data_IF_079275324531
#
_entry.id   IF_079275324531
#
_cell.length_a   1.000
_cell.length_b   1.000
_cell.length_c   1.000
_cell.angle_alpha   90.00
_cell.angle_beta   90.00
_cell.angle_gamma   90.00
#
_symmetry.space_group_name_H-M   'P 1'
#
loop_
_entity.id
_entity.type
_entity.pdbx_description
1 polymer ?
#
# COMPACT_ATOMS: atom_id res chain seq x y z
N UNK A 1 10.03 11.61 -10.70
CA UNK A 1 11.17 10.99 -10.49
C UNK A 1 11.85 12.20 -9.91
N UNK A 2 12.00 13.55 -10.36
CA UNK A 2 12.68 14.57 -10.27
C UNK A 2 13.23 14.92 -8.83
N UNK A 3 12.45 14.61 -7.55
CA UNK A 3 12.61 14.86 -6.17
C UNK A 3 13.56 13.93 -5.39
N UNK A 4 14.15 12.56 -6.11
CA UNK A 4 14.91 12.10 -5.32
C UNK A 4 16.43 12.19 -6.46
N UNK A 5 16.18 12.82 -7.65
CA UNK A 5 17.78 12.80 -8.60
C UNK A 5 19.10 13.15 -7.39
N UNK A 6 18.87 14.00 -6.70
CA UNK A 6 20.02 14.40 -6.33
C UNK A 6 20.16 13.71 -4.35
N UNK A 7 21.34 12.90 -4.30
CA UNK A 7 21.24 11.96 -3.06
C UNK A 7 22.19 12.35 -2.08
N UNK A 8 22.04 12.66 -1.09
CA UNK A 8 23.05 12.68 -0.07
C UNK A 8 23.12 11.53 0.92
N UNK A 9 24.65 11.87 1.55
CA UNK A 9 24.91 10.22 2.08
C UNK A 9 23.86 9.96 3.41
N UNK A 10 23.64 11.02 4.04
CA UNK A 10 22.81 11.58 5.22
C UNK A 10 21.32 10.74 4.76
N UNK A 11 21.02 10.54 3.40
CA UNK A 11 19.63 10.10 3.09
C UNK A 11 19.08 11.61 2.90
N UNK A 12 17.33 11.25 2.82
CA UNK A 12 16.84 12.36 2.67
C UNK A 12 15.44 11.60 2.90
N UNK A 13 14.40 12.42 3.86
CA UNK A 13 13.25 12.31 4.26
C UNK A 13 12.25 12.14 3.30
N UNK A 14 11.52 10.73 2.74
CA UNK A 14 10.83 10.77 2.10
C UNK A 14 9.11 10.97 1.85
N UNK A 15 8.83 10.43 3.66
CA UNK A 15 7.38 10.59 3.84
C UNK A 15 7.58 10.62 5.25
N UNK A 16 6.46 12.06 5.87
CA UNK A 16 6.67 12.03 7.54
C UNK A 16 5.39 11.19 8.08
N UNK A 17 6.23 10.46 8.81
CA UNK A 17 5.68 9.17 9.92
C UNK A 17 4.97 9.40 11.44
N UNK A 18 4.01 9.74 11.83
CA UNK A 18 3.46 9.73 13.12
C UNK A 18 4.25 8.98 14.24
N UNK A 19 4.60 9.56 15.58
CA UNK A 19 4.85 8.66 16.45
C UNK A 19 4.05 6.86 16.48
N UNK A 20 4.78 6.16 16.36
CA UNK A 20 4.36 4.85 16.33
C UNK A 20 4.08 3.98 14.84
N UNK A 21 3.83 5.16 13.75
CA UNK A 21 4.13 4.42 12.39
C UNK A 21 5.31 4.30 11.66
N UNK A 22 4.86 3.16 10.94
CA UNK A 22 6.48 2.55 10.00
C UNK A 22 5.94 2.56 8.61
N UNK A 23 6.89 2.45 7.93
CA UNK A 23 6.94 2.37 6.56
C UNK A 23 7.27 0.42 6.21
N UNK A 24 5.50 0.22 5.94
CA UNK A 24 5.46 -1.59 5.29
C UNK A 24 6.30 -1.34 4.03
N UNK A 25 6.13 -1.11 3.18
CA UNK A 25 6.44 -0.82 1.57
C UNK A 25 6.12 -0.40 0.31
N UNK A 26 7.22 -0.09 -0.67
CA UNK A 26 7.26 0.73 -1.09
C UNK A 26 7.45 0.43 -2.56
N UNK A 27 6.15 0.94 -3.87
CA UNK A 27 6.16 0.27 -4.96
C UNK A 27 6.16 1.45 -6.44
N UNK A 28 6.72 1.24 -7.28
CA UNK A 28 6.25 2.25 -8.19
C UNK A 28 4.96 2.09 -9.26
N UNK A 29 4.27 2.94 -9.61
CA UNK A 29 3.41 3.07 -10.08
C UNK A 29 3.65 4.05 -11.19
N UNK A 30 2.59 3.86 -12.18
CA UNK A 30 2.59 4.57 -13.49
C UNK A 30 1.96 5.88 -13.71
N UNK A 31 0.43 5.60 -12.41
CA UNK A 31 -0.58 6.72 -12.64
C UNK A 31 -1.74 5.71 -13.39
N UNK A 32 -2.11 4.19 -13.68
CA UNK A 32 -2.59 3.58 -14.24
C UNK A 32 -3.12 2.40 -13.74
N UNK A 33 -2.63 2.06 -12.08
CA UNK A 33 -2.58 0.83 -11.84
C UNK A 33 -3.64 0.81 -10.57
N UNK A 34 -3.77 -0.40 -9.80
CA UNK A 34 -4.53 -0.69 -8.60
C UNK A 34 -3.83 -0.91 -7.42
N UNK A 35 -3.95 -0.15 -6.32
CA UNK A 35 -3.66 -0.56 -5.53
C UNK A 35 -4.22 -1.49 -4.57
N UNK A 36 -3.92 -2.45 -4.33
CA UNK A 36 -4.30 -3.77 -3.00
C UNK A 36 -2.83 -3.10 -1.76
N UNK A 37 -4.31 -3.10 -0.55
CA UNK A 37 -3.66 -3.06 0.69
C UNK A 37 -4.15 -3.91 1.38
N UNK A 38 -3.63 -4.84 2.20
CA UNK A 38 -3.82 -5.96 3.20
C UNK A 38 -3.69 -5.81 4.45
N UNK A 39 -4.17 -5.85 5.65
CA UNK A 39 -4.46 -6.32 7.00
C UNK A 39 -3.82 -7.30 7.69
N UNK A 40 -3.64 -7.10 8.90
CA UNK A 40 -3.03 -8.66 9.59
C UNK A 40 -4.28 -9.58 9.73
N UNK A 41 -5.91 -9.06 10.07
CA UNK A 41 -6.65 -9.20 9.99
C UNK A 41 -7.27 -10.06 9.06
N UNK A 42 -6.64 -10.16 7.63
CA UNK A 42 -7.35 -10.71 6.45
C UNK A 42 -7.70 -9.81 5.59
N UNK A 43 -8.41 -8.79 6.26
CA UNK A 43 -9.37 -7.42 4.83
C UNK A 43 -7.96 -6.96 3.91
N UNK A 44 -8.79 -6.82 2.64
CA UNK A 44 -8.03 -6.25 1.52
C UNK A 44 -9.05 -5.51 1.43
N UNK A 45 -8.14 -4.17 0.54
CA UNK A 45 -8.71 -2.52 0.07
C UNK A 45 -8.15 -3.10 -1.21
N UNK A 46 -9.12 -2.45 -2.71
CA UNK A 46 -8.07 -2.41 -3.78
C UNK A 46 -9.01 -1.32 -4.63
N UNK A 47 -8.01 -0.17 -4.45
CA UNK A 47 -8.59 1.40 -5.26
C UNK A 47 -7.89 1.89 -6.93
N UNK A 48 -8.02 2.54 -7.06
CA UNK A 48 -7.94 2.87 -8.51
C UNK A 48 -6.41 3.82 -7.96
N UNK A 49 -5.21 3.88 -8.31
CA UNK A 49 -4.31 4.96 -8.22
C UNK A 49 -4.58 6.52 -8.27
N UNK A 50 -5.35 6.72 -9.08
CA UNK A 50 -5.46 8.09 -9.38
C UNK A 50 -6.47 8.97 -8.47
N UNK A 51 -6.97 8.00 -7.52
CA UNK A 51 -7.11 8.72 -6.46
C UNK A 51 -6.60 9.10 -5.50
N UNK A 52 -5.54 8.56 -5.35
CA UNK A 52 -4.63 9.47 -5.03
C UNK A 52 -3.90 10.37 -5.71
N UNK A 53 -3.83 12.09 -4.66
CA UNK A 53 -3.16 12.91 -5.12
C UNK A 53 -1.77 12.64 -5.12
N UNK A 54 -0.65 13.11 -6.04
CA UNK A 54 1.00 13.09 -6.08
C UNK A 54 0.87 14.15 -4.82
N UNK A 55 1.96 13.77 -4.05
CA UNK A 55 2.24 15.07 -3.02
C UNK A 55 3.90 14.72 -2.76
N UNK A 56 4.26 16.18 -2.40
CA UNK A 56 5.57 16.26 -1.86
C UNK A 56 6.43 15.55 -1.09
N UNK A 57 7.80 14.66 -0.99
CA UNK A 57 8.36 13.89 0.20
C UNK A 57 7.97 14.26 1.30
N UNK A 58 7.66 15.66 2.38
CA UNK A 58 7.77 15.73 3.84
C UNK A 58 5.90 15.92 3.67
N UNK A 59 5.29 15.08 2.89
CA UNK A 59 3.76 15.32 3.70
C UNK A 59 3.39 14.34 4.53
N UNK A 60 2.63 14.17 5.10
CA UNK A 60 1.84 12.34 5.68
C UNK A 60 1.43 11.22 4.65
N UNK A 61 0.53 11.97 3.63
CA UNK A 61 0.34 11.28 2.82
C UNK A 61 -1.84 11.40 2.85
N UNK A 62 -2.20 10.13 2.10
CA UNK A 62 -3.75 9.84 2.52
C UNK A 62 -3.82 8.69 2.79
N UNK A 63 -5.36 8.87 3.29
CA UNK A 63 -5.61 7.34 3.59
C UNK A 63 -5.99 6.17 2.83
N UNK A 64 -5.28 5.14 3.12
CA UNK A 64 -5.96 4.22 1.81
C UNK A 64 -6.74 2.83 2.21
N UNK A 65 -6.66 2.54 3.93
CA UNK A 65 -7.57 1.86 4.62
C UNK A 65 -7.80 2.02 5.91
N UNK A 66 -9.17 1.58 5.83
CA UNK A 66 -9.56 2.33 6.96
C UNK A 66 -9.76 0.80 7.95
N UNK A 67 -8.52 0.87 8.61
CA UNK A 67 -7.94 -0.41 9.64
C UNK A 67 -9.30 -0.76 11.15
N UNK A 68 -9.53 -2.01 11.57
CA UNK A 68 -10.11 -2.01 13.27
C UNK A 68 -9.12 -2.05 13.84
N UNK A 69 -9.07 -1.50 15.19
CA UNK A 69 -8.73 -1.55 16.17
C UNK A 69 -8.27 -2.33 16.55
N UNK A 70 -6.63 -1.89 16.78
CA UNK A 70 -5.34 -2.84 17.05
C UNK A 70 -4.99 -3.64 15.87
N UNK A 71 -5.07 -3.36 14.81
CA UNK A 71 -5.37 -3.85 13.07
C UNK A 71 -4.23 -3.05 12.50
N UNK A 72 -3.09 -3.98 11.88
CA UNK A 72 -2.09 -2.75 10.83
C UNK A 72 -2.32 -3.15 9.47
N UNK A 73 -1.66 -2.59 8.86
CA UNK A 73 -1.44 -2.82 7.25
C UNK A 73 -0.33 -4.14 7.38
N UNK A 74 -0.14 -4.66 6.52
CA UNK A 74 0.60 -5.80 6.40
C UNK A 74 1.66 -5.88 5.14
N UNK A 75 1.21 -5.74 4.07
CA UNK A 75 1.19 -5.61 2.66
C UNK A 75 1.03 -4.53 1.75
N UNK A 76 1.55 -4.86 0.63
CA UNK A 76 1.50 -3.74 -0.45
C UNK A 76 1.55 -4.54 -1.36
N UNK A 77 0.40 -4.35 -2.76
CA UNK A 77 0.48 -5.13 -3.99
C UNK A 77 -0.32 -4.00 -5.24
N UNK A 78 0.99 -3.35 -6.00
CA UNK A 78 0.48 -2.83 -7.26
C UNK A 78 -0.13 -3.84 -8.21
N UNK A 79 -1.41 -3.97 -8.63
CA UNK A 79 -1.97 -4.87 -9.20
C UNK A 79 -1.34 -4.96 -10.65
N UNK A 80 -1.43 -6.77 -11.18
CA UNK A 80 -1.06 -7.02 -12.06
C UNK A 80 -1.90 -8.19 -12.38
N UNK A 81 -1.34 -8.66 -14.15
CA UNK A 81 -1.90 -10.29 -14.22
C UNK A 81 -1.52 -11.45 -13.64
N UNK A 82 -2.58 -12.36 -12.97
CA UNK A 82 -2.44 -13.53 -12.11
C UNK A 82 -3.67 -13.10 -10.60
N UNK A 83 -2.59 -14.49 -10.17
CA UNK A 83 -2.99 -14.73 -8.50
C UNK A 83 -2.44 -14.23 -7.11
N UNK A 84 -3.41 -13.60 -6.41
CA UNK A 84 -3.32 -13.15 -4.73
C UNK A 84 -2.78 -14.41 -3.82
N UNK A 85 -1.97 -14.32 -3.69
CA UNK A 85 -1.11 -15.39 -2.94
C UNK A 85 -1.13 -15.04 -1.10
N UNK A 86 -1.94 -14.73 -0.60
CA UNK A 86 -1.65 -15.12 0.85
C UNK A 86 -1.53 -15.91 1.54
N UNK A 87 -0.66 -15.66 2.79
CA UNK A 87 0.33 -16.79 3.92
C UNK A 87 -0.05 -16.65 5.19
N UNK A 88 -0.13 -16.96 6.27
CA UNK A 88 -0.53 -17.09 7.71
C UNK A 88 0.98 -17.69 8.33
N UNK A 89 0.84 -16.62 9.51
CA UNK A 89 1.78 -17.19 10.10
C UNK A 89 1.84 -19.08 10.89
N UNK A 90 0.81 -19.16 10.52
CA UNK A 90 0.72 -21.06 10.96
C UNK A 90 1.02 -21.90 9.34
N UNK A 91 1.23 -21.52 8.11
CA UNK A 91 1.55 -21.79 7.31
C UNK A 91 0.33 -22.28 6.21
N UNK A 92 -0.58 -21.61 6.50
CA UNK A 92 -2.06 -21.58 5.90
C UNK A 92 -1.82 -21.04 4.63
N UNK A 93 -1.76 -21.34 3.33
CA UNK A 93 -2.25 -20.06 2.70
C UNK A 93 -3.07 -20.55 0.91
N UNK A 94 -3.71 -19.38 0.47
CA UNK A 94 -4.46 -18.99 -0.39
C UNK A 94 -4.12 -18.79 -1.43
N UNK A 95 -4.23 -19.36 -2.81
CA UNK A 95 -4.46 -18.15 -4.09
C UNK A 95 -5.77 -17.73 -4.01
N UNK A 96 -5.58 -16.61 -4.67
CA UNK A 96 -7.62 -16.26 -5.18
C UNK A 96 -7.15 -15.42 -6.52
N UNK A 97 -8.04 -15.32 -7.72
CA UNK A 97 -7.74 -14.44 -8.36
C UNK A 97 -7.88 -13.01 -8.63
N UNK A 98 -7.37 -12.61 -9.01
CA UNK A 98 -7.01 -10.67 -8.57
C UNK A 98 -8.69 -10.25 -8.89
N UNK A 99 -9.74 -10.81 -9.92
CA UNK A 99 -10.82 -10.70 -10.12
C UNK A 99 -11.84 -10.77 -9.25
N UNK A 100 -11.51 -11.55 -8.02
CA UNK A 100 -12.24 -11.65 -6.83
C UNK A 100 -12.10 -10.64 -5.94
N UNK A 101 -11.04 -9.72 -5.80
CA UNK A 101 -10.99 -8.77 -5.31
C UNK A 101 -11.34 -7.17 -5.88
N UNK A 102 -12.64 -7.06 -6.07
CA UNK A 102 -13.62 -6.26 -6.09
C UNK A 102 -12.99 -4.42 -5.97
N UNK A 103 -12.44 -3.38 -7.02
CA UNK A 103 -12.42 -2.19 -6.38
C UNK A 103 -13.37 -1.54 -5.78
N UNK A 104 -12.97 -0.76 -5.05
CA UNK A 104 -13.33 -0.14 -4.15
C UNK A 104 -13.39 1.06 -3.54
N UNK A 105 -14.18 1.90 -3.49
CA UNK A 105 -13.10 3.38 -2.39
C UNK A 105 -11.63 3.32 -1.63
N UNK A 106 -11.04 3.84 -1.77
CA UNK A 106 -9.91 4.40 -0.74
C UNK A 106 -10.74 4.39 0.57
N UNK A 107 -9.85 4.04 1.88
CA UNK A 107 -10.05 4.33 3.01
C UNK A 107 -11.55 3.93 3.62
N UNK A 108 -12.22 2.50 2.63
CA UNK A 108 -12.89 1.90 3.37
C UNK A 108 -12.21 0.85 3.98
#
# INVERSE_FOLDING_TARGET
>A
MSEFAYRLQRGKIAINLDAGDALVDVCLTDGRRDIMLFASNGKAVRFDEETVRSMGRTATGVRGMRLAEGEQVVSLIVAADGDILAATARGYGKRTALDEFPRKGRGT
#
